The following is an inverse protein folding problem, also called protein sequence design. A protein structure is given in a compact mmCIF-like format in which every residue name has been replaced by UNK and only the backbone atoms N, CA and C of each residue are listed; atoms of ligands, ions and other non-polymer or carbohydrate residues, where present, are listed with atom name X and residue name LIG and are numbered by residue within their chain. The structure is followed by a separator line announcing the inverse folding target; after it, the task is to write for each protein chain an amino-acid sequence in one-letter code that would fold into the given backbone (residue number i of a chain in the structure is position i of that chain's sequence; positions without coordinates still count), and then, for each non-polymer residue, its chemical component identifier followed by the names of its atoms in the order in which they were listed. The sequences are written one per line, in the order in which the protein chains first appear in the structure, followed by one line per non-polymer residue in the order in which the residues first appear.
data_IF_395286678863
#
_entry.id   IF_395286678863
#
_cell.length_a   1.000
_cell.length_b   1.000
_cell.length_c   1.000
_cell.angle_alpha   90.00
_cell.angle_beta   90.00
_cell.angle_gamma   90.00
#
_symmetry.space_group_name_H-M   'P 1'
#
loop_
_entity.id
_entity.type
_entity.pdbx_description
1 polymer ?
#
# COMPACT_ATOMS: atom_id res chain seq x y z
N UNK A 1 3.33 28.06 -5.66
CA UNK A 1 4.71 27.19 -4.85
C UNK A 1 4.37 25.81 -5.16
N UNK A 2 5.03 25.34 -6.73
CA UNK A 2 4.79 24.15 -6.63
C UNK A 2 5.67 23.29 -5.87
N UNK A 3 5.04 21.93 -5.58
CA UNK A 3 5.82 21.27 -4.38
C UNK A 3 6.65 20.12 -5.56
N UNK A 4 7.92 19.48 -5.54
CA UNK A 4 8.54 18.96 -6.80
C UNK A 4 8.07 17.47 -5.98
N UNK A 5 7.55 17.09 -7.29
CA UNK A 5 7.56 15.73 -7.78
C UNK A 5 8.52 14.98 -7.65
N UNK A 6 9.31 14.48 -6.55
CA UNK A 6 10.12 13.59 -6.42
C UNK A 6 10.28 12.15 -7.73
N UNK A 7 10.75 12.80 -8.85
CA UNK A 7 10.57 11.41 -9.51
C UNK A 7 11.62 10.33 -9.41
N UNK A 8 11.69 9.68 -8.32
CA UNK A 8 12.34 8.32 -8.12
C UNK A 8 12.52 7.64 -9.27
N UNK A 9 13.70 7.48 -10.00
CA UNK A 9 14.21 7.27 -11.54
C UNK A 9 14.40 5.37 -10.91
N UNK A 10 13.11 4.90 -10.81
CA UNK A 10 12.78 3.52 -10.62
C UNK A 10 13.03 2.69 -11.94
N UNK A 11 14.11 1.75 -11.54
CA UNK A 11 14.72 0.91 -12.74
C UNK A 11 13.42 0.24 -13.50
N UNK A 12 12.74 -0.04 -14.89
CA UNK A 12 11.94 -0.34 -15.55
C UNK A 12 12.09 -1.97 -15.14
N UNK A 13 10.87 -2.70 -14.97
CA UNK A 13 10.68 -4.18 -14.53
C UNK A 13 11.33 -5.24 -15.62
N UNK A 14 11.32 -4.52 -17.15
CA UNK A 14 11.95 -5.51 -18.56
C UNK A 14 13.50 -5.21 -18.28
N UNK A 15 14.33 -3.91 -17.70
CA UNK A 15 15.37 -3.63 -18.06
C UNK A 15 16.31 -4.89 -16.98
N UNK A 16 15.70 -5.53 -16.05
CA UNK A 16 16.01 -6.43 -15.17
C UNK A 16 16.57 -7.89 -15.89
N UNK A 17 17.98 -7.93 -16.22
CA UNK A 17 18.54 -8.80 -17.09
C UNK A 17 18.32 -10.86 -16.02
N UNK A 18 18.00 -11.20 -16.37
CA UNK A 18 18.09 -12.73 -16.22
C UNK A 18 16.23 -12.74 -14.61
N UNK A 19 17.13 -13.87 -13.81
CA UNK A 19 16.17 -14.10 -12.44
C UNK A 19 14.59 -14.40 -13.06
N UNK A 20 14.60 -14.97 -13.99
CA UNK A 20 13.46 -14.96 -14.80
C UNK A 20 12.08 -16.12 -13.66
N UNK A 21 12.71 -16.59 -13.05
CA UNK A 21 11.99 -17.53 -11.88
C UNK A 21 11.32 -16.33 -11.15
N UNK A 22 12.14 -15.35 -10.10
CA UNK A 22 11.64 -14.76 -9.84
C UNK A 22 10.74 -13.34 -10.30
N UNK A 23 11.01 -12.70 -11.26
CA UNK A 23 10.01 -12.24 -12.69
C UNK A 23 8.25 -12.97 -12.27
N UNK A 24 8.97 -14.06 -12.84
CA UNK A 24 7.58 -14.94 -12.95
C UNK A 24 6.42 -15.39 -11.73
N UNK A 25 7.28 -15.56 -10.69
CA UNK A 25 6.64 -15.66 -9.85
C UNK A 25 5.97 -14.26 -8.62
N UNK A 26 6.77 -13.21 -9.47
CA UNK A 26 5.86 -11.75 -9.24
C UNK A 26 4.99 -11.33 -9.67
N UNK A 27 4.99 -11.63 -11.34
CA UNK A 27 4.18 -11.72 -12.41
C UNK A 27 2.37 -11.88 -11.32
N UNK A 28 2.58 -13.91 -11.83
CA UNK A 28 1.53 -14.75 -10.72
C UNK A 28 1.13 -14.07 -9.70
N UNK A 29 1.92 -13.30 -8.93
CA UNK A 29 1.05 -12.92 -7.52
C UNK A 29 0.26 -11.38 -7.88
N UNK A 30 1.17 -10.95 -8.72
CA UNK A 30 -0.01 -9.65 -9.01
C UNK A 30 -0.73 -9.69 -10.18
N UNK A 31 -1.08 -10.75 -10.45
CA UNK A 31 -2.60 -11.19 -11.45
C UNK A 31 -3.42 -12.06 -9.86
N UNK A 32 -2.80 -13.03 -9.54
CA UNK A 32 -3.28 -13.57 -8.19
C UNK A 32 -2.70 -13.99 -6.86
N UNK A 33 -3.22 -12.66 -6.05
CA UNK A 33 -2.33 -12.63 -4.32
C UNK A 33 -2.75 -13.13 -3.95
N UNK A 34 -3.55 -14.54 -4.18
CA UNK A 34 -4.83 -15.86 -3.01
C UNK A 34 -3.58 -16.95 -3.61
N UNK A 35 -2.43 -16.71 -4.50
CA UNK A 35 -1.04 -17.91 -4.57
C UNK A 35 -0.48 -17.59 -3.15
N UNK A 36 -0.22 -16.50 -2.75
CA UNK A 36 0.50 -16.48 -1.18
C UNK A 36 1.27 -15.61 -0.98
N UNK A 37 2.67 -15.66 -0.48
CA UNK A 37 3.79 -15.01 -0.40
C UNK A 37 5.07 -15.22 -1.42
N UNK A 38 5.54 -14.71 -2.04
CA UNK A 38 6.91 -15.01 -2.67
C UNK A 38 8.52 -14.53 -1.88
N UNK A 39 8.50 -15.56 -1.92
CA UNK A 39 9.80 -16.18 -1.16
C UNK A 39 10.98 -15.53 -2.11
N UNK A 40 11.98 -14.61 -2.03
CA UNK A 40 13.15 -14.40 -2.75
C UNK A 40 14.57 -14.79 -1.85
N UNK A 41 15.30 -16.11 -2.55
CA UNK A 41 16.46 -16.01 -1.97
C UNK A 41 17.57 -15.75 -2.65
N UNK A 42 18.55 -15.45 -2.35
CA UNK A 42 20.07 -14.79 -2.86
C UNK A 42 20.92 -13.94 -2.29
N UNK A 43 22.35 -13.93 -2.38
CA UNK A 43 23.42 -12.90 -2.15
C UNK A 43 22.51 -11.49 -2.25
N UNK A 44 23.11 -10.92 -1.26
CA UNK A 44 22.92 -9.22 -1.36
C UNK A 44 23.83 -8.61 -2.71
N UNK A 45 22.90 -7.40 -3.18
CA UNK A 45 22.86 -7.11 -4.39
C UNK A 45 22.34 -7.77 -5.63
N UNK A 46 21.75 -9.00 -5.25
CA UNK A 46 20.91 -9.14 -6.48
C UNK A 46 19.87 -8.46 -6.97
N UNK A 47 19.38 -7.55 -6.55
CA UNK A 47 18.50 -6.65 -7.14
C UNK A 47 17.10 -7.23 -6.50
N UNK A 48 17.12 -7.80 -6.18
CA UNK A 48 15.53 -8.50 -5.16
C UNK A 48 14.49 -7.37 -4.74
N UNK A 49 14.84 -6.31 -4.36
CA UNK A 49 14.01 -5.08 -3.86
C UNK A 49 13.73 -4.24 -4.79
N UNK A 50 14.67 -4.05 -5.68
CA UNK A 50 14.49 -3.22 -6.86
C UNK A 50 13.51 -4.19 -7.69
N UNK A 51 13.55 -5.14 -7.98
CA UNK A 51 12.74 -5.81 -8.89
C UNK A 51 10.88 -5.47 -8.30
N UNK A 52 10.76 -5.83 -6.63
CA UNK A 52 9.36 -5.50 -6.58
C UNK A 52 8.66 -3.85 -6.55
N UNK A 53 10.52 -2.68 -6.01
CA UNK A 53 9.71 -1.80 -6.87
C UNK A 53 9.59 -1.27 -8.35
N UNK A 54 10.41 -1.89 -9.04
CA UNK A 54 10.31 -2.28 -10.73
C UNK A 54 8.58 -2.76 -11.06
N UNK A 55 8.49 -3.84 -10.25
CA UNK A 55 7.05 -4.59 -10.43
C UNK A 55 6.05 -3.06 -10.46
N UNK A 56 6.16 -2.51 -9.05
CA UNK A 56 4.98 -1.57 -8.81
C UNK A 56 4.33 -0.67 -9.72
N UNK A 57 6.18 -0.23 -10.28
CA UNK A 57 5.85 1.18 -11.35
C UNK A 57 5.28 0.81 -12.87
N UNK A 58 5.25 -0.91 -12.99
CA UNK A 58 4.35 -1.62 -14.09
C UNK A 58 3.16 -1.62 -13.85
N UNK A 59 2.59 -2.12 -12.35
CA UNK A 59 1.33 -2.07 -12.27
C UNK A 59 0.32 -0.69 -12.61
N UNK A 60 -1.22 -1.05 -12.77
CA UNK A 60 -1.86 0.12 -13.21
C UNK A 60 -2.33 0.85 -12.26
N UNK A 61 -2.62 2.29 -12.20
CA UNK A 61 -2.59 3.11 -10.84
C UNK A 61 -4.07 2.69 -10.54
N UNK A 62 -3.78 2.55 -9.02
CA UNK A 62 -5.39 2.66 -8.36
C UNK A 62 -5.91 3.67 -8.02
N UNK A 63 -7.61 3.32 -8.03
CA UNK A 63 -8.30 4.65 -7.25
C UNK A 63 -7.96 4.41 -5.82
N UNK A 64 -7.81 5.85 -4.96
CA UNK A 64 -7.75 5.87 -4.02
C UNK A 64 -8.65 6.96 -3.00
N UNK A 65 -9.48 6.69 -1.99
CA UNK A 65 -10.07 7.94 -1.18
C UNK A 65 -8.67 8.72 -0.81
N UNK A 66 -9.08 9.79 -0.77
CA UNK A 66 -7.88 10.96 -0.39
C UNK A 66 -7.91 11.10 1.23
N UNK A 67 -6.61 10.99 1.15
CA UNK A 67 -5.74 11.11 2.24
C UNK A 67 -6.34 9.58 3.89
N UNK A 68 -6.27 8.52 3.01
CA UNK A 68 -6.81 7.51 3.45
C UNK A 68 -5.49 6.25 4.32
N UNK A 69 -5.10 6.23 5.19
CA UNK A 69 -4.07 5.76 5.20
C UNK A 69 -4.21 4.19 4.72
N UNK A 70 -5.36 3.23 4.38
CA UNK A 70 -5.51 2.44 3.90
C UNK A 70 -5.56 2.10 2.54
N UNK A 71 -5.58 2.89 1.96
CA UNK A 71 -5.89 3.21 -0.04
C UNK A 71 -7.05 2.38 -0.34
N UNK A 72 -8.44 2.71 0.49
CA UNK A 72 -9.53 2.56 0.39
C UNK A 72 -10.24 2.53 -1.46
N UNK A 73 -10.92 1.80 -1.82
CA UNK A 73 -10.83 1.90 -2.93
C UNK A 73 -12.38 2.55 -3.46
N UNK A 74 -13.12 3.65 -3.59
CA UNK A 74 -13.73 4.45 -3.73
C UNK A 74 -15.21 3.97 -4.24
N UNK A 75 -14.75 2.64 -5.23
CA UNK A 75 -15.28 1.99 -6.02
C UNK A 75 -15.91 0.61 -5.09
N UNK A 76 -15.20 0.51 -3.94
CA UNK A 76 -15.81 -0.65 -3.10
C UNK A 76 -16.24 -0.67 -1.77
N UNK A 77 -17.43 -0.09 -1.99
CA UNK A 77 -18.46 0.14 -0.77
C UNK A 77 -18.25 -0.88 0.15
N UNK A 78 -18.36 -2.03 0.22
CA UNK A 78 -18.59 -3.12 1.37
C UNK A 78 -16.74 -3.30 1.88
N UNK A 79 -15.93 -2.85 1.50
CA UNK A 79 -14.56 -2.85 2.79
C UNK A 79 -14.02 -1.19 2.52
N UNK A 80 -14.81 -0.91 2.76
CA UNK A 80 -14.70 1.00 3.52
C UNK A 80 -14.13 0.69 4.64
N UNK A 81 -12.60 1.28 5.16
CA UNK A 81 -12.74 1.94 6.08
C UNK A 81 -13.89 2.85 7.04
N UNK A 82 -13.78 2.60 8.70
CA UNK A 82 -14.79 3.47 9.43
C UNK A 82 -15.16 4.54 8.71
N UNK A 83 -14.00 5.37 9.49
CA UNK A 83 -13.30 6.65 8.45
C UNK A 83 -13.81 7.26 6.74
N UNK A 84 -13.51 6.33 5.96
CA UNK A 84 -14.22 6.00 4.70
C UNK A 84 -15.33 6.26 4.57
N UNK A 85 -16.21 5.43 5.23
CA UNK A 85 -17.77 5.40 4.81
C UNK A 85 -18.51 6.48 5.91
N UNK A 86 -18.10 7.13 6.88
CA UNK A 86 -18.79 7.82 7.26
C UNK A 86 -18.44 9.51 5.93
N UNK A 87 -17.08 9.04 5.72
CA UNK A 87 -16.87 10.53 4.63
C UNK A 87 -18.00 10.54 3.51
N UNK A 88 -17.97 9.14 3.00
CA UNK A 88 -18.64 8.90 1.75
C UNK A 88 -20.39 8.99 2.18
N UNK A 89 -20.64 8.40 3.44
CA UNK A 89 -22.34 8.52 3.81
C UNK A 89 -22.01 10.43 3.93
N UNK A 90 -21.72 10.91 4.52
CA UNK A 90 -22.09 12.33 4.77
C UNK A 90 -22.37 13.03 3.27
N UNK A 91 -21.32 12.53 2.58
CA UNK A 91 -20.98 13.66 1.01
C UNK A 91 -21.73 12.94 -0.12
N UNK A 92 -22.52 12.24 0.23
CA UNK A 92 -22.99 10.75 -1.31
C UNK A 92 -21.91 10.73 -1.93
N UNK A 93 -22.09 10.11 -3.04
CA UNK A 93 -21.46 9.73 -4.20
C UNK A 93 -20.14 10.04 -3.55
N UNK A 94 -18.93 9.52 -3.82
CA UNK A 94 -17.95 10.00 -3.84
C UNK A 94 -17.45 11.18 -5.13
N UNK A 95 -17.08 12.13 -4.42
CA UNK A 95 -17.16 13.44 -5.61
C UNK A 95 -15.86 13.22 -6.47
N UNK A 96 -15.26 13.42 -7.17
CA UNK A 96 -13.75 13.76 -8.13
C UNK A 96 -13.26 14.20 -7.11
N UNK A 97 -13.56 14.95 -5.73
CA UNK A 97 -12.45 15.96 -4.77
C UNK A 97 -12.19 15.11 -4.29
N UNK A 98 -12.67 14.03 -3.48
CA UNK A 98 -12.47 12.75 -2.37
C UNK A 98 -11.02 11.50 -3.10
N UNK A 99 -11.16 11.63 -4.35
CA UNK A 99 -10.71 10.39 -4.88
C UNK A 99 -9.19 10.52 -5.72
N UNK A 100 -8.45 10.11 -5.43
CA UNK A 100 -6.87 10.30 -6.61
C UNK A 100 -6.83 8.80 -6.84
N UNK A 101 -6.10 8.93 -8.25
CA UNK A 101 -5.24 7.59 -8.71
C UNK A 101 -3.59 7.84 -8.68
N UNK A 102 -3.50 6.75 -8.05
CA UNK A 102 -1.72 6.75 -7.34
C UNK A 102 -1.31 5.02 -8.08
N UNK A 103 -0.01 5.06 -8.14
CA UNK A 103 0.60 3.86 -8.44
C UNK A 103 0.20 3.27 -6.71
N UNK A 104 0.59 2.00 -7.19
CA UNK A 104 1.05 1.21 -5.86
C UNK A 104 1.79 1.12 -5.26
N UNK A 105 1.88 1.20 -3.92
CA UNK A 105 2.78 1.53 -2.67
C UNK A 105 3.71 0.45 -2.61
N UNK A 106 5.07 0.59 -2.45
CA UNK A 106 5.55 -0.57 -1.96
C UNK A 106 6.30 -0.17 -0.19
N UNK A 107 5.79 -0.65 0.54
CA UNK A 107 6.15 -0.69 1.97
C UNK A 107 7.17 -1.63 2.60
N UNK A 108 7.79 -0.97 2.98
CA UNK A 108 8.97 -2.40 3.45
C UNK A 108 8.82 -2.83 5.06
N UNK A 109 9.04 -3.80 5.77
CA UNK A 109 8.47 -4.16 7.07
C UNK A 109 10.03 -4.22 7.65
N UNK A 110 10.53 -3.52 8.72
CA UNK A 110 11.72 -3.23 8.79
C UNK A 110 12.26 -4.51 9.96
N UNK A 111 13.58 -5.03 10.28
CA UNK A 111 14.22 -6.38 10.82
C UNK A 111 13.41 -5.88 12.21
N UNK A 112 13.31 -4.93 12.83
CA UNK A 112 12.94 -4.44 14.46
C UNK A 112 11.46 -4.03 14.70
N UNK A 113 10.74 -4.26 13.92
CA UNK A 113 9.69 -3.66 13.70
C UNK A 113 8.74 -4.46 15.25
N UNK A 114 8.37 -3.60 16.24
CA UNK A 114 7.44 -4.05 17.33
C UNK A 114 5.76 -4.13 16.30
N UNK A 115 5.13 -5.15 17.22
CA UNK A 115 3.88 -5.94 16.54
C UNK A 115 3.33 -4.33 16.66
N UNK A 116 2.99 -3.37 17.38
CA UNK A 116 2.22 -2.21 17.48
C UNK A 116 2.51 -1.26 16.24
N UNK A 117 4.03 -1.10 15.83
CA UNK A 117 4.06 -0.99 14.70
C UNK A 117 3.76 -1.53 13.49
N UNK A 118 3.52 -2.75 13.55
CA UNK A 118 3.02 -3.70 11.91
C UNK A 118 1.84 -3.34 11.83
N UNK A 119 0.75 -3.86 13.07
CA UNK A 119 -0.85 -3.98 12.96
C UNK A 119 -1.27 -2.54 13.02
N UNK A 120 -0.80 -1.72 14.06
CA UNK A 120 -1.22 -0.22 14.43
C UNK A 120 -1.15 -0.40 16.04
N UNK A 121 -1.85 0.26 16.40
CA UNK A 121 -2.01 1.31 17.75
C UNK A 121 -3.42 1.45 17.97
N UNK A 122 -4.05 1.27 19.71
CA UNK A 122 -5.28 1.98 19.93
C UNK A 122 -4.85 3.03 21.28
N UNK A 123 -4.53 4.50 20.87
CA UNK A 123 -4.73 5.51 21.36
C UNK A 123 -5.68 5.53 23.00
N UNK A 124 -5.82 4.45 23.62
CA UNK A 124 -6.55 4.19 25.15
C UNK A 124 -6.80 5.64 25.92
N UNK A 125 -5.96 6.46 25.86
CA UNK A 125 -6.07 7.83 26.10
C UNK A 125 -7.37 8.44 26.18
N UNK A 126 -7.02 8.72 24.90
CA UNK A 126 -8.35 9.18 23.76
C UNK A 126 -9.80 8.65 24.01
N UNK A 127 -9.61 7.31 23.49
CA UNK A 127 -10.98 6.28 23.69
C UNK A 127 -11.26 6.39 25.28
N UNK A 128 -11.08 6.43 26.13
CA UNK A 128 -11.55 6.93 27.67
C UNK A 128 -11.65 8.11 27.67
N UNK A 129 -11.06 8.89 27.46
CA UNK A 129 -11.43 10.36 27.64
C UNK A 129 -12.43 11.34 26.77
N UNK A 130 -12.15 10.95 25.48
CA UNK A 130 -13.44 11.54 24.60
C UNK A 130 -13.96 10.38 23.95
N UNK A 131 -14.23 9.19 24.17
CA UNK A 131 -15.25 8.63 23.65
C UNK A 131 -15.07 8.00 22.62
N UNK A 132 -13.88 8.04 21.61
CA UNK A 132 -13.13 7.58 20.16
C UNK A 132 -12.36 6.83 20.64
N UNK A 133 -12.44 6.03 19.22
CA UNK A 133 -11.48 4.93 18.88
C UNK A 133 -10.62 5.74 18.19
N UNK A 134 -9.55 5.93 18.79
CA UNK A 134 -8.56 6.88 17.79
C UNK A 134 -7.29 5.63 17.54
N UNK A 135 -7.45 5.30 16.84
CA UNK A 135 -6.31 3.86 15.95
C UNK A 135 -5.49 4.79 15.48
N UNK A 136 -4.22 4.33 15.93
CA UNK A 136 -2.98 4.59 15.09
C UNK A 136 -2.57 3.48 13.83
N UNK A 137 -2.33 3.73 12.49
CA UNK A 137 -2.36 3.00 11.55
C UNK A 137 -1.17 2.20 11.63
N UNK A 138 -0.78 1.27 11.31
CA UNK A 138 0.58 0.53 11.48
C UNK A 138 1.03 0.40 9.60
N UNK A 139 1.97 -0.65 9.62
CA UNK A 139 2.59 -0.68 8.48
C UNK A 139 1.86 -1.23 7.58
N UNK A 140 0.76 -2.40 8.02
CA UNK A 140 -0.22 -3.14 7.15
C UNK A 140 -0.95 -2.53 6.46
N UNK A 141 -1.42 -1.07 7.10
CA UNK A 141 -2.34 -0.48 6.96
C UNK A 141 -2.20 0.61 5.76
N UNK A 142 -0.45 0.70 5.56
CA UNK A 142 -0.14 1.51 4.20
C UNK A 142 0.28 0.36 3.31
N UNK A 143 0.26 -0.82 3.24
CA UNK A 143 0.82 -1.49 2.37
C UNK A 143 -1.00 -2.13 1.99
N UNK A 144 -2.06 -2.05 2.65
CA UNK A 144 -2.90 -2.44 1.92
C UNK A 144 -3.33 -1.98 0.48
N UNK A 145 -3.52 -2.91 -0.73
CA UNK A 145 -3.53 -2.84 -1.68
C UNK A 145 -1.87 -2.23 -2.41
N UNK A 146 -1.24 -2.45 -1.54
CA UNK A 146 0.20 -2.60 -2.26
C UNK A 146 0.98 -3.78 -1.59
N UNK A 147 2.02 -3.69 -2.16
CA UNK A 147 3.18 -4.45 -1.54
C UNK A 147 4.02 -4.41 -0.58
N UNK A 148 4.31 -4.97 0.62
CA UNK A 148 4.96 -5.31 1.77
C UNK A 148 6.54 -5.86 1.49
#
# INVERSE_FOLDING_TARGET
MMNLMTSHTTLPFTAIIGQEQMKLALILNAINPRIGGVLIRGEKGTAKSTAVRALASVLPEIGVVCGCPFSCDPADSDHLCPACRERIAEAGVPGESDTTRRHVRVVTLPLGATEDRVVGTLDLKRAIKEGIAALDPGILAAAHRGIL
#
